data_IF_829525877233
#
_entry.id   IF_829525877233
#
_cell.length_a   1.000
_cell.length_b   1.000
_cell.length_c   1.000
_cell.angle_alpha   90.00
_cell.angle_beta   90.00
_cell.angle_gamma   90.00
#
_symmetry.space_group_name_H-M   'P 1'
#
loop_
_entity.id
_entity.type
_entity.pdbx_description
1 polymer ?
#
# COMPACT_ATOMS: atom_id res chain seq x y z
N UNK A 1 22.67 2.45 0.03
CA UNK A 1 21.98 1.36 0.19
C UNK A 1 22.35 1.03 2.33
N UNK A 2 23.55 0.86 2.88
CA UNK A 2 23.35 0.50 3.93
C UNK A 2 22.46 1.70 4.66
N UNK A 3 22.49 2.85 4.47
CA UNK A 3 21.69 3.93 5.32
C UNK A 3 20.64 3.34 5.48
N UNK A 4 19.84 3.17 3.99
CA UNK A 4 18.91 2.89 4.22
C UNK A 4 18.29 1.65 4.99
N UNK A 5 19.18 0.55 5.04
CA UNK A 5 18.76 -0.24 5.72
C UNK A 5 18.68 0.34 7.19
N UNK A 6 19.79 0.39 7.95
CA UNK A 6 19.75 1.33 8.94
C UNK A 6 18.65 1.72 9.35
N UNK A 7 17.78 3.01 8.58
CA UNK A 7 17.04 3.71 9.12
C UNK A 7 15.36 2.59 9.02
N UNK A 8 15.21 1.73 8.12
CA UNK A 8 14.63 0.67 8.09
C UNK A 8 14.74 -0.35 9.79
N UNK A 9 15.59 -0.60 9.56
CA UNK A 9 15.95 -1.16 11.15
C UNK A 9 15.85 -0.49 12.51
N UNK A 10 15.88 0.92 12.16
CA UNK A 10 15.85 1.91 13.45
C UNK A 10 14.30 2.41 14.01
N UNK A 11 13.50 2.47 12.81
CA UNK A 11 12.50 2.97 12.63
C UNK A 11 11.26 1.28 13.20
N UNK A 12 12.33 0.26 13.18
CA UNK A 12 11.39 -0.90 13.36
C UNK A 12 12.08 -1.55 14.98
N UNK A 13 12.61 -0.69 15.61
CA UNK A 13 13.46 -1.05 16.70
C UNK A 13 13.08 0.07 17.91
N UNK A 14 13.37 0.92 17.28
CA UNK A 14 12.60 2.51 18.10
C UNK A 14 11.11 2.14 18.91
N UNK A 15 9.77 1.95 18.48
CA UNK A 15 8.79 1.80 19.52
C UNK A 15 9.03 0.17 20.28
N UNK A 16 9.50 -0.40 19.72
CA UNK A 16 10.01 -1.83 20.93
C UNK A 16 10.62 -1.24 21.93
N UNK A 17 12.15 -0.44 21.95
CA UNK A 17 12.40 -0.15 22.70
C UNK A 17 11.54 0.80 23.82
N UNK A 18 10.71 1.71 22.70
CA UNK A 18 9.61 2.36 23.64
C UNK A 18 8.69 1.68 25.17
N UNK A 19 8.20 0.55 24.02
CA UNK A 19 7.51 -0.44 24.79
C UNK A 19 8.24 -1.12 25.87
N UNK A 20 9.41 -1.62 25.89
CA UNK A 20 10.24 -2.31 26.63
C UNK A 20 10.67 -1.58 28.37
N UNK A 21 10.99 0.08 27.71
CA UNK A 21 10.86 1.05 28.65
C UNK A 21 9.84 1.30 29.56
N UNK A 22 8.48 1.46 29.18
CA UNK A 22 7.55 1.36 29.55
C UNK A 22 6.97 0.72 30.83
N UNK A 23 7.17 -0.68 30.25
CA UNK A 23 6.54 -1.78 31.52
C UNK A 23 8.14 -2.20 32.18
N UNK A 24 9.12 -1.62 32.05
CA UNK A 24 10.28 -2.04 33.63
C UNK A 24 10.07 -0.32 34.10
N UNK A 25 9.62 0.37 33.69
CA UNK A 25 9.07 1.85 34.41
C UNK A 25 7.69 1.56 35.40
N UNK A 26 7.34 0.19 35.14
CA UNK A 26 5.39 0.32 35.10
C UNK A 26 4.86 1.35 34.71
N UNK A 27 4.73 2.16 33.78
CA UNK A 27 4.11 3.31 32.86
C UNK A 27 2.87 2.60 32.29
N UNK A 28 3.00 1.45 31.93
CA UNK A 28 2.34 0.17 31.33
C UNK A 28 1.70 -1.08 31.98
N UNK A 29 0.70 -1.47 32.36
CA UNK A 29 0.25 -2.59 33.04
C UNK A 29 -0.35 -3.06 32.08
N UNK A 30 -0.49 -4.55 32.52
CA UNK A 30 -1.17 -5.53 31.37
C UNK A 30 -2.50 -6.14 32.51
N UNK A 31 -3.70 -5.40 32.02
CA UNK A 31 -4.64 -6.13 32.79
C UNK A 31 -5.77 -6.41 32.07
N UNK A 32 -6.13 -8.27 33.01
CA UNK A 32 -6.97 -8.79 32.47
C UNK A 32 -8.41 -7.94 32.20
N UNK A 33 -8.95 -7.82 31.00
CA UNK A 33 -10.43 -7.50 30.95
C UNK A 33 -11.04 -9.06 30.57
N UNK A 34 -12.60 -8.49 31.34
CA UNK A 34 -13.51 -9.47 31.73
C UNK A 34 -13.56 -10.31 29.83
N UNK A 35 -13.33 -11.43 29.91
CA UNK A 35 -13.70 -12.71 29.08
C UNK A 35 -12.06 -12.61 28.24
N UNK A 36 -10.87 -12.90 28.74
CA UNK A 36 -10.09 -13.29 27.73
C UNK A 36 -9.05 -12.27 26.76
N UNK A 37 -9.04 -11.29 27.02
CA UNK A 37 -8.84 -9.98 26.41
C UNK A 37 -7.79 -9.23 27.33
N UNK A 38 -6.48 -9.28 26.80
CA UNK A 38 -5.36 -8.21 27.76
C UNK A 38 -5.34 -7.31 27.11
N UNK A 39 -5.85 -5.70 27.82
CA UNK A 39 -5.49 -4.39 27.57
C UNK A 39 -4.16 -3.59 28.50
N UNK A 40 -3.69 -3.16 27.43
CA UNK A 40 -2.64 -2.32 27.94
C UNK A 40 -3.20 -1.39 28.71
N UNK A 41 -3.23 -0.91 30.16
CA UNK A 41 -3.70 0.10 30.90
C UNK A 41 -1.83 1.11 31.34
N UNK A 42 -2.18 2.51 30.92
CA UNK A 42 -0.95 3.28 31.31
C UNK A 42 -1.31 4.12 32.56
N UNK A 43 -0.51 3.78 33.50
CA UNK A 43 -0.64 4.50 34.92
C UNK A 43 -0.71 6.11 35.23
N UNK A 44 -0.73 6.49 34.05
CA UNK A 44 -0.61 7.84 34.11
C UNK A 44 -0.97 8.96 33.17
N UNK A 45 -2.11 9.69 32.70
CA UNK A 45 -2.23 10.40 31.36
C UNK A 45 -0.99 10.81 30.84
N UNK A 46 -0.22 11.55 31.41
CA UNK A 46 1.53 12.04 30.80
C UNK A 46 2.07 11.01 29.89
N UNK A 47 1.36 9.51 30.24
CA UNK A 47 2.50 8.55 29.36
C UNK A 47 1.48 8.70 28.24
N UNK A 48 0.01 8.34 28.69
CA UNK A 48 -0.90 8.12 27.22
C UNK A 48 -0.59 9.40 26.36
N UNK A 49 -0.08 10.81 26.70
CA UNK A 49 -0.25 11.55 25.78
C UNK A 49 1.36 11.51 25.38
N UNK A 50 2.40 11.13 25.76
CA UNK A 50 3.74 10.97 25.35
C UNK A 50 3.28 9.83 24.61
N UNK A 51 2.68 8.97 24.49
CA UNK A 51 2.34 7.34 23.27
C UNK A 51 1.38 8.31 22.73
N UNK A 52 0.83 9.04 22.52
CA UNK A 52 -0.09 9.54 21.26
C UNK A 52 0.82 10.36 20.47
N UNK A 53 1.95 11.04 20.91
CA UNK A 53 3.08 12.46 20.44
C UNK A 53 3.63 11.52 19.83
N UNK A 54 4.41 10.56 20.13
CA UNK A 54 5.44 9.43 19.45
C UNK A 54 5.33 8.68 18.24
N UNK A 55 4.03 7.78 19.21
CA UNK A 55 3.27 6.76 18.62
C UNK A 55 2.51 7.18 16.85
N UNK A 56 1.75 8.48 17.02
CA UNK A 56 1.02 8.93 16.05
C UNK A 56 1.58 10.26 15.80
N UNK A 57 1.82 11.67 16.61
CA UNK A 57 1.61 12.63 15.99
C UNK A 57 3.02 13.21 15.25
N UNK A 58 3.97 12.56 15.84
CA UNK A 58 5.41 12.82 14.98
C UNK A 58 5.56 11.95 14.32
N UNK A 59 5.37 10.49 13.92
CA UNK A 59 5.18 10.49 12.30
C UNK A 59 4.39 10.68 11.50
N UNK A 60 3.20 11.18 11.53
CA UNK A 60 2.19 11.96 10.86
C UNK A 60 2.99 13.20 10.45
N UNK A 61 3.49 14.40 11.36
CA UNK A 61 3.78 15.21 11.00
C UNK A 61 5.55 15.04 9.92
N UNK A 62 5.89 14.18 10.43
CA UNK A 62 7.29 13.51 9.39
C UNK A 62 6.94 13.64 8.12
N UNK A 63 5.83 12.50 8.38
CA UNK A 63 5.23 12.08 6.68
C UNK A 63 4.81 13.51 5.75
N UNK A 64 4.04 14.55 6.96
CA UNK A 64 3.88 15.89 6.07
C UNK A 64 4.88 16.24 5.83
N UNK A 65 5.68 16.85 6.22
CA UNK A 65 7.20 17.06 5.69
C UNK A 65 7.68 16.52 4.79
N UNK A 66 7.50 15.07 4.62
CA UNK A 66 8.55 14.60 3.42
C UNK A 66 7.62 14.97 2.18
N UNK A 67 6.11 15.20 2.30
CA UNK A 67 4.98 15.17 0.99
C UNK A 67 5.24 16.80 0.92
N UNK A 68 5.37 17.24 1.43
CA UNK A 68 5.83 19.40 1.55
C UNK A 68 7.58 18.81 0.94
N UNK A 69 7.93 18.50 1.28
CA UNK A 69 9.84 18.39 0.79
C UNK A 69 9.35 17.96 -0.47
N UNK A 70 9.06 16.74 -1.12
CA UNK A 70 8.70 16.23 -2.34
C UNK A 70 8.10 17.45 -3.73
N UNK A 71 6.83 17.61 -2.46
CA UNK A 71 6.22 18.51 -3.34
C UNK A 71 7.16 19.93 -3.79
N UNK A 72 7.63 20.97 -3.08
CA UNK A 72 8.57 21.57 -3.17
C UNK A 72 9.96 21.25 -4.17
N UNK A 73 10.08 20.12 -4.12
CA UNK A 73 11.22 19.78 -5.03
C UNK A 73 10.86 19.67 -6.57
N UNK A 74 9.82 19.00 -6.60
CA UNK A 74 8.94 19.60 -8.05
C UNK A 74 8.89 20.46 -8.56
N UNK A 75 8.34 21.51 -7.62
CA UNK A 75 8.05 22.77 -7.64
C UNK A 75 9.12 23.54 -7.82
N UNK A 76 10.19 23.40 -7.66
CA UNK A 76 11.34 24.44 -7.78
C UNK A 76 12.43 23.73 -8.99
N UNK A 77 11.84 21.79 -9.37
CA UNK A 77 12.49 21.92 -10.94
C UNK A 77 11.70 21.79 -11.84
N UNK A 78 10.51 22.05 -11.51
CA UNK A 78 9.62 22.51 -12.52
C UNK A 78 9.88 24.17 -13.35
N UNK A 79 9.96 25.22 -12.23
CA UNK A 79 10.39 26.48 -12.28
C UNK A 79 11.58 26.54 -12.92
N UNK A 80 12.44 25.67 -12.94
CA UNK A 80 14.00 25.83 -13.12
C UNK A 80 13.81 25.14 -14.49
N UNK A 81 13.04 24.80 -15.04
CA UNK A 81 12.62 24.04 -16.26
C UNK A 81 11.62 25.00 -17.82
N UNK A 82 10.98 25.63 -16.99
CA UNK A 82 10.26 26.43 -18.10
C UNK A 82 11.14 27.48 -18.73
N UNK A 83 12.39 27.56 -18.89
CA UNK A 83 13.16 27.79 -19.25
C UNK A 83 14.33 26.39 -20.16
N UNK A 84 13.91 25.40 -20.42
CA UNK A 84 14.73 24.45 -20.83
C UNK A 84 13.58 23.51 -21.43
N UNK A 85 13.21 23.08 -22.43
CA UNK A 85 12.01 22.25 -23.27
C UNK A 85 12.11 21.17 -23.65
N UNK A 86 12.91 20.07 -22.35
CA UNK A 86 12.67 18.90 -22.17
C UNK A 86 12.48 18.09 -20.88
N UNK A 87 11.36 17.23 -21.28
CA UNK A 87 10.98 16.25 -20.78
C UNK A 87 11.34 14.75 -20.11
N UNK A 88 12.11 14.91 -19.22
CA UNK A 88 12.90 13.55 -18.49
C UNK A 88 11.86 12.60 -18.30
N UNK A 89 11.53 11.56 -18.86
CA UNK A 89 10.91 10.40 -17.62
C UNK A 89 10.78 10.38 -16.71
N UNK A 90 11.81 10.53 -15.60
CA UNK A 90 12.40 10.56 -14.42
C UNK A 90 11.57 10.85 -13.45
N UNK A 91 11.46 12.34 -13.98
CA UNK A 91 10.57 12.92 -13.50
C UNK A 91 8.70 13.08 -13.64
N UNK A 92 8.77 13.24 -14.41
CA UNK A 92 7.16 12.47 -14.49
C UNK A 92 6.77 11.17 -13.82
N UNK A 93 7.86 10.29 -13.66
CA UNK A 93 7.70 9.56 -12.16
C UNK A 93 8.05 9.89 -10.75
N UNK A 94 8.64 10.74 -10.95
CA UNK A 94 8.73 11.65 -9.27
C UNK A 94 7.21 12.18 -9.03
N UNK A 95 6.54 13.26 -9.69
CA UNK A 95 5.95 13.62 -9.78
C UNK A 95 4.12 12.49 -9.82
N UNK A 96 4.16 11.77 -10.60
CA UNK A 96 3.35 10.52 -10.01
C UNK A 96 3.49 10.00 -9.02
N UNK A 97 4.71 9.59 -8.36
CA UNK A 97 4.58 9.04 -7.41
C UNK A 97 4.44 10.14 -5.97
N UNK A 98 4.47 11.42 -5.97
CA UNK A 98 4.44 12.40 -4.84
C UNK A 98 2.61 12.25 -4.74
N UNK A 99 1.98 12.35 -6.06
CA UNK A 99 0.75 12.43 -5.91
C UNK A 99 0.17 11.48 -5.63
N UNK A 100 0.73 9.92 -5.71
CA UNK A 100 0.71 8.61 -5.26
C UNK A 100 0.51 8.57 -3.64
N UNK A 101 1.63 9.50 -3.23
CA UNK A 101 1.96 9.43 -1.60
C UNK A 101 1.27 10.09 -1.22
N UNK A 102 0.73 11.32 -1.45
CA UNK A 102 -0.48 12.13 -0.76
C UNK A 102 -1.53 11.63 -1.00
N UNK A 103 -2.19 11.35 -1.70
CA UNK A 103 -3.92 10.40 -1.99
C UNK A 103 -3.82 9.66 -0.78
N UNK A 104 -2.14 8.19 -0.99
CA UNK A 104 -2.62 7.63 0.45
C UNK A 104 -2.78 8.11 1.35
N UNK A 105 -1.69 8.85 1.68
CA UNK A 105 -2.13 9.98 3.17
C UNK A 105 -3.22 10.58 3.54
N UNK A 106 -3.51 11.19 2.25
CA UNK A 106 -5.08 11.85 3.10
C UNK A 106 -6.09 10.47 2.89
N UNK A 107 -6.26 9.06 2.33
CA UNK A 107 -7.26 8.60 2.82
C UNK A 107 -6.61 7.88 4.01
N UNK A 108 -5.43 7.62 4.36
CA UNK A 108 -4.99 7.20 5.61
C UNK A 108 -5.12 7.90 6.87
N UNK A 109 -4.99 8.95 6.57
CA UNK A 109 -5.32 10.17 8.10
C UNK A 109 -6.81 10.35 8.25
N UNK A 110 -7.88 10.08 7.27
CA UNK A 110 -9.14 10.45 7.08
C UNK A 110 -9.65 9.22 7.73
N UNK A 111 -9.14 7.90 7.42
CA UNK A 111 -10.46 6.68 8.16
C UNK A 111 -9.22 6.28 8.88
N UNK A 112 -8.77 6.63 9.01
CA UNK A 112 -7.61 5.46 10.49
C UNK A 112 -7.11 6.20 11.29
N UNK A 113 -6.50 7.07 11.28
CA UNK A 113 -6.05 8.29 12.84
C UNK A 113 -6.88 8.33 13.87
N UNK A 114 -8.37 8.17 13.68
CA UNK A 114 -9.00 7.92 15.04
C UNK A 114 -9.14 6.40 15.51
N UNK A 115 -8.81 5.39 15.03
CA UNK A 115 -8.58 4.21 15.65
C UNK A 115 -7.18 4.29 16.32
N UNK A 116 -6.17 5.00 15.64
CA UNK A 116 -4.90 4.94 16.35
C UNK A 116 -4.78 5.65 18.19
N UNK A 117 -5.48 7.26 17.58
CA UNK A 117 -5.54 7.83 18.68
C UNK A 117 -6.52 6.94 19.98
N UNK A 118 -7.68 6.41 19.64
CA UNK A 118 -8.54 5.93 20.31
C UNK A 118 -7.74 4.78 21.11
N UNK A 119 -7.17 3.82 20.62
CA UNK A 119 -5.88 2.87 21.00
C UNK A 119 -5.32 3.13 22.11
N UNK A 120 -4.57 4.34 21.88
CA UNK A 120 -4.04 5.17 23.64
C UNK A 120 -5.11 5.41 24.30
N UNK A 121 -6.18 5.43 24.33
CA UNK A 121 -6.78 6.27 25.06
C UNK A 121 -7.68 5.36 25.96
N UNK A 122 -7.78 4.91 26.75
CA UNK A 122 -8.10 3.36 27.34
C UNK A 122 -9.87 3.91 27.66
N UNK A 123 -10.50 3.26 26.74
CA UNK A 123 -12.20 3.41 26.57
C UNK A 123 -12.27 2.47 27.15
N UNK A 124 -13.60 2.50 28.42
CA UNK A 124 -14.40 1.35 28.80
C UNK A 124 -15.56 1.15 28.46
N UNK A 125 -16.08 1.76 27.29
CA UNK A 125 -17.52 1.33 26.37
C UNK A 125 -16.48 0.49 25.29
N UNK A 126 -17.50 -0.79 25.34
CA UNK A 126 -17.35 -2.01 25.09
C UNK A 126 -17.64 -1.59 23.41
N UNK A 127 -18.36 -0.75 23.33
CA UNK A 127 -19.43 -0.68 21.42
C UNK A 127 -17.93 -0.19 20.94
N UNK A 128 -17.63 0.84 21.56
CA UNK A 128 -16.83 1.91 21.14
C UNK A 128 -15.19 1.32 20.33
N UNK A 129 -14.92 0.22 21.67
CA UNK A 129 -13.61 -0.19 21.34
C UNK A 129 -13.73 -0.93 20.29
N UNK A 130 -15.21 -2.10 20.14
CA UNK A 130 -15.21 -3.08 18.77
C UNK A 130 -15.37 -2.71 17.62
N UNK A 131 -15.88 -1.52 17.02
CA UNK A 131 -16.23 -0.51 16.19
C UNK A 131 -14.91 -0.28 15.88
N UNK A 132 -14.08 0.04 16.60
CA UNK A 132 -12.55 0.87 16.02
C UNK A 132 -11.54 -0.57 15.96
N UNK A 133 -11.44 -2.49 16.52
CA UNK A 133 -11.36 -2.82 16.28
C UNK A 133 -11.69 -3.63 14.69
N UNK A 134 -12.89 -3.70 14.41
CA UNK A 134 -13.57 -4.05 13.26
C UNK A 134 -12.61 -3.31 12.13
N UNK A 135 -13.04 -1.83 12.34
CA UNK A 135 -12.07 -0.66 11.40
C UNK A 135 -10.56 -1.40 11.02
N UNK A 136 -9.82 -1.44 12.14
CA UNK A 136 -8.37 -1.81 11.96
C UNK A 136 -8.52 -3.10 11.01
N UNK A 137 -9.24 -4.08 11.53
CA UNK A 137 -9.35 -5.03 10.88
C UNK A 137 -9.37 -4.94 9.34
N UNK A 138 -10.32 -4.37 9.02
CA UNK A 138 -10.95 -3.31 7.56
C UNK A 138 -9.61 -2.83 7.22
N UNK A 139 -8.67 -2.02 7.83
CA UNK A 139 -7.61 -1.25 7.33
C UNK A 139 -6.25 -2.68 6.86
N UNK A 140 -6.17 -3.35 7.84
CA UNK A 140 -5.08 -4.45 7.16
C UNK A 140 -5.91 -4.80 5.75
N UNK A 141 -7.03 -5.10 5.56
CA UNK A 141 -7.23 -5.89 4.07
C UNK A 141 -7.40 -4.66 3.17
N UNK A 142 -7.45 -3.53 3.27
CA UNK A 142 -7.75 -2.31 2.21
C UNK A 142 -6.36 -1.59 2.14
N UNK A 143 -5.51 -1.77 2.91
CA UNK A 143 -4.40 -0.96 2.77
C UNK A 143 -3.66 -1.16 1.61
N UNK A 144 -3.52 -2.53 0.91
CA UNK A 144 -2.67 -3.43 0.43
C UNK A 144 -3.22 -3.02 -1.52
N UNK A 145 -4.71 -2.89 -1.24
CA UNK A 145 -6.01 -2.48 -2.41
C UNK A 145 -5.76 -1.15 -2.46
N UNK A 146 -5.57 0.25 -1.49
CA UNK A 146 -5.64 1.01 -1.99
C UNK A 146 -3.95 1.31 -2.45
N UNK A 147 -3.23 1.14 -1.58
CA UNK A 147 -1.41 0.97 -2.77
C UNK A 147 -1.41 0.53 -3.97
N UNK A 148 -2.09 -0.71 -3.99
CA UNK A 148 -2.17 -1.48 -5.52
C UNK A 148 -3.14 -0.80 -6.64
N UNK A 149 -4.26 0.11 -6.30
CA UNK A 149 -4.76 0.75 -6.95
C UNK A 149 -4.24 2.04 -7.59
N UNK A 150 -3.80 2.93 -6.42
CA UNK A 150 -3.09 3.89 -6.84
C UNK A 150 -1.88 3.73 -7.71
N UNK A 151 -1.16 2.50 -6.98
CA UNK A 151 0.38 2.39 -7.91
C UNK A 151 -0.24 1.95 -9.61
N UNK A 152 0.44 2.95 -10.35
CA UNK A 152 0.00 3.08 -11.58
C UNK A 152 0.53 1.84 -12.58
N UNK A 153 2.03 1.42 -11.95
CA UNK A 153 2.74 0.06 -12.24
C UNK A 153 2.20 -0.97 -12.13
N UNK A 154 1.70 -1.24 -10.83
CA UNK A 154 0.79 -2.05 -10.76
C UNK A 154 -0.62 -2.26 -11.55
N UNK A 155 -1.26 -1.30 -11.88
CA UNK A 155 -2.29 -1.20 -12.90
C UNK A 155 -1.45 -1.99 -14.52
N UNK A 156 -0.24 -1.87 -14.87
CA UNK A 156 -0.11 -1.94 -15.43
C UNK A 156 0.48 -3.29 -16.07
N UNK A 157 1.30 -4.14 -15.41
CA UNK A 157 1.35 -5.05 -14.87
C UNK A 157 0.12 -6.15 -14.41
N UNK A 158 -0.85 -5.17 -13.72
CA UNK A 158 -2.04 -6.43 -13.82
C UNK A 158 -2.89 -6.61 -15.10
N UNK A 159 -3.06 -5.64 -16.12
CA UNK A 159 -3.86 -5.19 -17.65
C UNK A 159 -2.81 -6.51 -18.52
N UNK A 160 -1.55 -6.64 -18.40
CA UNK A 160 -0.80 -7.62 -18.76
C UNK A 160 -1.47 -9.02 -18.30
N UNK A 161 -1.58 -9.03 -16.91
CA UNK A 161 -1.91 -10.86 -16.42
C UNK A 161 -3.89 -10.77 -16.51
N UNK A 162 -4.44 -9.80 -16.64
CA UNK A 162 -5.70 -9.75 -17.99
C UNK A 162 -5.72 -10.53 -19.03
N UNK A 163 -4.64 -9.84 -20.01
CA UNK A 163 -4.93 -10.20 -20.84
C UNK A 163 -4.23 -11.39 -21.16
N UNK A 164 -3.19 -12.14 -20.48
CA UNK A 164 -3.08 -13.21 -19.92
C UNK A 164 -4.30 -14.42 -20.16
N UNK A 165 -5.06 -14.03 -18.85
CA UNK A 165 -5.76 -14.82 -18.09
C UNK A 165 -7.15 -14.91 -19.28
N UNK A 166 -7.87 -14.11 -19.92
CA UNK A 166 -8.37 -13.39 -21.08
C UNK A 166 -8.26 -14.37 -22.11
N UNK A 167 -6.76 -14.54 -22.89
CA UNK A 167 -6.50 -14.89 -23.96
C UNK A 167 -6.09 -16.81 -23.22
N UNK A 168 -6.37 -17.03 -22.13
CA UNK A 168 -6.32 -18.74 -21.91
C UNK A 168 -7.50 -19.10 -21.65
N UNK A 169 -8.69 -18.52 -21.78
CA UNK A 169 -9.92 -18.53 -21.27
C UNK A 169 -10.65 -18.54 -23.11
N UNK A 170 -9.91 -17.75 -23.69
CA UNK A 170 -10.51 -17.64 -25.01
C UNK A 170 -9.61 -18.95 -25.76
N UNK A 171 -8.41 -19.62 -25.34
CA UNK A 171 -8.37 -20.55 -25.97
C UNK A 171 -8.62 -21.95 -25.44
N UNK A 172 -8.85 -22.18 -25.15
CA UNK A 172 -10.01 -23.27 -23.98
C UNK A 172 -11.46 -23.31 -24.86
N UNK A 173 -11.82 -22.01 -25.43
CA UNK A 173 -12.81 -22.51 -26.64
C UNK A 173 -12.51 -22.84 -27.31
N UNK A 174 -13.02 -24.39 -27.43
CA UNK A 174 -12.62 -25.26 -28.84
C UNK A 174 -12.86 -24.43 -30.18
N UNK A 175 -11.47 -24.11 -30.70
CA UNK A 175 -11.62 -23.38 -32.33
C UNK A 175 -12.12 -24.51 -33.22
N UNK A 176 -13.95 -24.48 -33.45
CA UNK A 176 -14.46 -24.85 -34.64
C UNK A 176 -13.13 -25.01 -35.82
N UNK A 177 -12.26 -26.11 -35.71
CA UNK A 177 -11.65 -26.20 -36.99
C UNK A 177 -12.50 -26.01 -38.16
N UNK A 178 -11.94 -25.46 -38.81
CA UNK A 178 -12.48 -24.88 -40.36
C UNK A 178 -11.56 -26.23 -41.29
N UNK A 179 -11.88 -27.50 -41.64
CA UNK A 179 -11.75 -28.43 -42.28
C UNK A 179 -11.87 -27.81 -43.56
N UNK A 180 -10.80 -27.19 -44.15
CA UNK A 180 -10.47 -26.95 -45.13
C UNK A 180 -10.89 -28.21 -45.85
N UNK A 181 -12.09 -28.03 -47.50
CA UNK A 181 -12.21 -29.47 -48.34
C UNK A 181 -10.55 -29.56 -49.21
N UNK A 182 -10.04 -31.11 -48.71
CA UNK A 182 -8.79 -31.11 -49.49
C UNK A 182 -9.83 -31.24 -50.86
N UNK A 183 -9.37 -30.73 -52.19
CA UNK A 183 -9.33 -30.77 -53.51
C UNK A 183 -8.70 -31.50 -54.00
N UNK A 184 -8.62 -33.03 -54.44
CA UNK A 184 -8.42 -33.93 -54.96
C UNK A 184 -8.02 -33.48 -56.47
N UNK A 185 -6.67 -33.22 -57.02
CA UNK A 185 -7.19 -32.98 -58.66
C UNK A 185 -6.58 -33.87 -59.20
N UNK A 186 -7.66 -35.05 -59.92
CA UNK A 186 -7.15 -36.45 -60.07
C UNK A 186 -7.01 -35.91 -61.78
N UNK A 187 -6.32 -35.43 -62.02
CA UNK A 187 -6.12 -35.42 -63.67
C UNK A 187 -4.79 -35.01 -63.55
N UNK A 188 -3.99 -36.11 -63.81
CA UNK A 188 -2.55 -36.08 -63.65
C UNK A 188 -2.14 -38.17 -64.21
N UNK A 189 -3.01 -38.74 -64.93
CA UNK A 189 -2.58 -39.52 -65.59
C UNK A 189 -2.09 -39.14 -66.66
N UNK A 190 -0.74 -38.82 -67.37
CA UNK A 190 -0.30 -39.10 -68.92
C UNK A 190 0.54 -40.35 -69.11
N UNK A 191 -0.57 -41.27 -69.44
CA UNK A 191 -0.29 -42.31 -70.24
C UNK A 191 0.20 -42.63 -71.58
N UNK A 192 1.38 -42.19 -72.53
CA UNK A 192 1.21 -42.39 -73.92
C UNK A 192 2.10 -43.59 -73.84
N UNK A 193 1.46 -44.14 -74.44
CA UNK A 193 2.01 -45.48 -74.84
C UNK A 193 2.49 -44.99 -76.02
N UNK A 194 3.69 -46.29 -76.54
CA UNK A 194 4.78 -45.87 -77.64
C UNK A 194 4.21 -45.11 -78.84
#
# INVERSE_FOLDING_TARGET
MKLLILTKFCISLIPLIIFIVEFIFGWAQIKERIRDSCDVFYTNIYIQVFNIIFGYALPMFLNVLVIYAGIRHVNLTSTLRRTQHHVSAREKYHHSLVIQFLCFYLIWGGLWSPYVIISQVSFNEKNVMNTFTLLSLIQIAVDPIIIAALDVRFWHEWQKVWVRVKNSINFNRPNRRQIQPLTMNLNRIQVKAP
#
